data_IF_582440285908
#
_entry.id   IF_582440285908
#
_cell.length_a   1.000
_cell.length_b   1.000
_cell.length_c   1.000
_cell.angle_alpha   90.00
_cell.angle_beta   90.00
_cell.angle_gamma   90.00
#
_symmetry.space_group_name_H-M   'P 1'
#
loop_
_entity.id
_entity.type
_entity.pdbx_description
1 polymer ?
#
# COMPACT_ATOMS: atom_id res chain seq x y z
N UNK A 1 -31.36 27.53 -39.36
CA UNK A 1 -29.82 26.88 -39.35
C UNK A 1 -29.34 27.36 -38.38
N UNK A 2 -28.91 26.45 -38.17
CA UNK A 2 -28.06 26.35 -36.45
C UNK A 2 -26.21 26.27 -37.61
N UNK A 3 -25.41 27.06 -37.43
CA UNK A 3 -23.70 26.94 -37.72
C UNK A 3 -23.56 25.86 -36.62
N UNK A 4 -22.66 24.70 -37.33
CA UNK A 4 -21.94 23.74 -36.70
C UNK A 4 -20.56 24.23 -36.59
N UNK A 5 -19.97 24.03 -35.44
CA UNK A 5 -19.15 24.77 -34.41
C UNK A 5 -17.67 23.55 -35.19
N UNK A 6 -16.46 24.35 -35.68
CA UNK A 6 -15.48 23.71 -36.11
C UNK A 6 -15.02 22.89 -35.19
N UNK A 7 -14.75 21.56 -35.63
CA UNK A 7 -14.09 20.72 -34.60
C UNK A 7 -12.49 20.64 -34.20
N UNK A 8 -12.31 20.78 -33.36
CA UNK A 8 -11.11 21.33 -32.78
C UNK A 8 -10.39 20.11 -32.64
N UNK A 9 -9.26 20.08 -34.22
CA UNK A 9 -8.37 19.42 -34.78
C UNK A 9 -7.28 19.01 -33.11
N UNK A 10 -7.28 18.07 -32.30
CA UNK A 10 -5.86 17.73 -31.34
C UNK A 10 -4.63 17.57 -32.22
N UNK A 11 -4.09 18.80 -31.89
CA UNK A 11 -2.73 18.57 -32.23
C UNK A 11 -2.14 18.08 -31.40
N UNK A 12 -1.28 16.57 -32.45
CA UNK A 12 -0.46 15.78 -31.80
C UNK A 12 1.02 16.27 -31.08
N UNK A 13 0.34 16.54 -30.10
CA UNK A 13 1.66 17.49 -29.18
C UNK A 13 3.16 15.98 -29.56
N UNK A 14 3.77 16.53 -30.61
CA UNK A 14 4.58 15.41 -30.68
C UNK A 14 6.36 15.35 -29.71
N UNK A 15 6.14 14.28 -28.72
CA UNK A 15 6.90 14.22 -27.53
C UNK A 15 7.95 14.54 -28.52
N UNK A 16 8.77 15.52 -27.40
CA UNK A 16 10.75 15.69 -27.85
C UNK A 16 11.11 14.42 -27.51
N UNK A 17 11.88 14.28 -28.73
CA UNK A 17 13.15 13.18 -28.42
C UNK A 17 13.57 13.13 -27.31
N UNK A 18 14.60 14.06 -26.62
CA UNK A 18 14.68 14.37 -25.08
C UNK A 18 14.20 14.05 -24.13
N UNK A 19 12.77 13.91 -24.12
CA UNK A 19 12.07 13.11 -23.05
C UNK A 19 11.74 11.87 -23.55
N UNK A 20 12.13 11.18 -24.55
CA UNK A 20 11.70 9.82 -24.78
C UNK A 20 12.68 9.25 -24.64
N UNK A 21 13.69 9.75 -24.49
CA UNK A 21 15.47 9.17 -24.03
C UNK A 21 15.46 9.35 -22.73
N UNK A 22 15.34 10.49 -21.87
CA UNK A 22 15.16 10.47 -20.42
C UNK A 22 14.24 9.45 -19.69
N UNK A 23 12.98 9.13 -20.04
CA UNK A 23 11.88 8.19 -20.06
C UNK A 23 12.55 6.97 -20.02
N UNK A 24 12.93 6.56 -21.31
CA UNK A 24 13.72 5.36 -22.06
C UNK A 24 15.21 4.96 -20.19
N UNK A 25 15.77 6.02 -20.40
CA UNK A 25 17.13 6.19 -19.14
C UNK A 25 16.29 5.34 -17.46
N UNK A 26 15.37 6.29 -17.46
CA UNK A 26 15.15 6.02 -16.27
C UNK A 26 14.29 4.88 -15.95
N UNK A 27 13.64 4.45 -17.00
CA UNK A 27 13.06 2.87 -16.94
C UNK A 27 13.82 1.89 -17.29
N UNK A 28 15.27 1.89 -18.16
CA UNK A 28 16.21 1.16 -17.91
C UNK A 28 16.69 1.44 -16.27
N UNK A 29 17.01 2.37 -15.57
CA UNK A 29 17.41 2.31 -13.97
C UNK A 29 16.63 1.52 -13.14
N UNK A 30 15.25 2.18 -13.45
CA UNK A 30 14.43 0.91 -12.63
C UNK A 30 14.39 0.02 -12.68
N UNK A 31 14.87 -0.52 -13.27
CA UNK A 31 14.15 -2.33 -13.91
C UNK A 31 15.94 -2.91 -13.88
N UNK A 32 17.07 -2.49 -13.85
CA UNK A 32 17.92 -2.87 -13.38
C UNK A 32 17.87 -3.96 -12.06
N UNK A 33 17.81 -3.32 -11.15
CA UNK A 33 18.01 -4.09 -9.75
C UNK A 33 17.18 -4.95 -9.83
N UNK A 34 15.94 -4.60 -10.89
CA UNK A 34 14.92 -6.19 -10.46
C UNK A 34 15.25 -7.24 -11.82
N UNK A 35 15.99 -6.38 -12.95
CA UNK A 35 16.51 -7.72 -13.59
C UNK A 35 17.78 -8.41 -12.68
N UNK A 36 18.12 -8.00 -11.67
CA UNK A 36 19.64 -8.37 -10.99
C UNK A 36 18.98 -9.46 -10.10
N UNK A 37 18.06 -8.70 -9.59
CA UNK A 37 17.42 -9.68 -8.34
C UNK A 37 16.61 -11.29 -9.35
N UNK A 38 16.28 -10.57 -10.49
CA UNK A 38 15.50 -12.13 -10.77
C UNK A 38 16.43 -12.75 -11.55
N UNK A 39 17.44 -12.33 -12.16
CA UNK A 39 18.71 -13.17 -12.65
C UNK A 39 19.52 -13.62 -11.89
N UNK A 40 19.49 -13.42 -10.47
CA UNK A 40 20.17 -14.05 -9.42
C UNK A 40 19.04 -15.20 -8.62
N UNK A 41 17.78 -14.86 -8.82
CA UNK A 41 16.72 -15.87 -8.01
C UNK A 41 16.89 -17.40 -8.84
N UNK A 42 17.20 -17.06 -10.08
CA UNK A 42 17.82 -18.53 -11.12
C UNK A 42 19.31 -18.74 -11.25
N UNK A 43 19.93 -18.30 -10.87
CA UNK A 43 21.61 -18.87 -10.70
C UNK A 43 22.07 -19.89 -10.09
N UNK A 44 22.50 -20.82 -10.13
CA UNK A 44 23.64 -21.81 -9.27
C UNK A 44 23.80 -21.64 -8.38
N UNK A 45 24.36 -21.64 -7.11
CA UNK A 45 25.35 -21.33 -6.12
C UNK A 45 26.40 -21.07 -6.50
N UNK A 46 26.91 -21.39 -7.36
CA UNK A 46 28.21 -21.53 -7.40
C UNK A 46 28.56 -20.37 -8.67
N UNK A 47 27.59 -19.40 -9.05
CA UNK A 47 27.46 -18.44 -10.35
C UNK A 47 26.88 -16.84 -9.28
N UNK A 48 26.75 -17.80 -8.10
CA UNK A 48 26.27 -15.84 -7.42
C UNK A 48 27.28 -15.29 -7.01
N UNK A 49 28.53 -15.70 -6.90
CA UNK A 49 30.39 -14.31 -6.30
C UNK A 49 31.08 -14.65 -7.74
N UNK A 50 30.94 -14.97 -8.60
CA UNK A 50 31.73 -15.05 -10.21
C UNK A 50 32.51 -14.25 -10.24
N UNK A 51 33.73 -14.01 -10.92
CA UNK A 51 34.24 -12.84 -11.30
C UNK A 51 35.24 -13.24 -12.12
N UNK A 52 34.65 -12.80 -13.47
CA UNK A 52 33.48 -11.80 -13.91
C UNK A 52 32.15 -11.86 -13.83
N UNK A 53 31.09 -11.37 -13.19
CA UNK A 53 29.55 -11.32 -13.12
C UNK A 53 28.59 -12.27 -14.12
N UNK A 54 28.85 -13.26 -14.03
CA UNK A 54 27.36 -14.11 -15.00
C UNK A 54 26.03 -13.19 -15.64
N UNK A 55 25.84 -12.63 -16.48
CA UNK A 55 25.06 -12.14 -17.06
C UNK A 55 23.59 -12.82 -16.95
N UNK A 56 23.72 -13.85 -17.63
CA UNK A 56 22.98 -14.97 -18.32
C UNK A 56 23.00 -16.46 -17.52
N UNK A 57 22.92 -17.26 -16.41
CA UNK A 57 22.78 -18.28 -16.23
C UNK A 57 23.00 -19.38 -17.45
N UNK A 58 23.95 -20.01 -17.19
CA UNK A 58 24.29 -20.92 -18.40
C UNK A 58 22.98 -22.21 -18.31
N UNK A 59 23.04 -22.66 -16.87
CA UNK A 59 21.62 -23.19 -16.22
C UNK A 59 21.04 -22.94 -15.33
N UNK A 60 19.81 -22.23 -15.38
CA UNK A 60 18.79 -21.92 -14.90
C UNK A 60 18.01 -22.75 -13.88
N UNK A 61 17.80 -22.33 -12.94
CA UNK A 61 17.71 -23.60 -11.32
C UNK A 61 16.27 -23.12 -11.00
N UNK A 62 15.79 -23.45 -10.54
CA UNK A 62 13.81 -23.14 -9.45
C UNK A 62 14.43 -24.32 -8.36
N UNK A 63 16.00 -24.20 -7.79
CA UNK A 63 16.50 -25.04 -6.38
C UNK A 63 15.98 -24.04 -5.59
N UNK A 64 16.28 -22.84 -5.61
CA UNK A 64 16.40 -21.93 -4.66
C UNK A 64 14.73 -21.37 -4.30
N UNK A 65 13.65 -21.80 -5.23
CA UNK A 65 12.44 -21.30 -5.13
C UNK A 65 11.41 -22.32 -4.69
N UNK A 66 12.50 -23.58 -4.69
CA UNK A 66 11.83 -24.67 -3.82
C UNK A 66 12.44 -24.86 -2.97
N UNK A 67 13.46 -24.52 -2.22
CA UNK A 67 14.08 -24.31 -0.69
C UNK A 67 13.49 -23.35 -0.01
N UNK A 68 13.19 -21.90 -1.00
CA UNK A 68 12.90 -21.01 -0.14
C UNK A 68 10.57 -21.22 0.36
N UNK A 69 10.15 -21.96 -0.75
CA UNK A 69 8.87 -22.01 -0.19
C UNK A 69 8.51 -23.40 0.71
N UNK A 70 9.37 -24.50 0.53
CA UNK A 70 8.96 -26.00 1.13
C UNK A 70 9.69 -25.84 2.16
N UNK A 71 11.53 -25.76 1.97
CA UNK A 71 12.74 -26.34 2.90
C UNK A 71 12.70 -25.44 4.24
N UNK A 72 12.23 -23.56 3.64
CA UNK A 72 12.12 -22.27 4.53
C UNK A 72 10.73 -22.49 5.17
N UNK A 73 9.90 -22.85 5.23
CA UNK A 73 8.25 -23.00 5.47
C UNK A 73 7.95 -21.38 4.81
N UNK A 74 8.22 -20.95 3.85
CA UNK A 74 7.93 -19.43 2.81
C UNK A 74 6.84 -19.65 2.24
N UNK A 75 5.93 -20.74 2.53
CA UNK A 75 4.40 -21.23 2.24
C UNK A 75 3.61 -20.79 3.83
N UNK A 76 3.73 -21.13 4.61
CA UNK A 76 3.46 -20.75 6.04
C UNK A 76 3.58 -19.09 6.15
N UNK A 77 4.75 -18.45 5.84
CA UNK A 77 5.17 -17.16 5.79
C UNK A 77 4.22 -16.51 5.50
N UNK A 78 3.89 -16.86 3.79
CA UNK A 78 3.13 -16.18 2.67
C UNK A 78 1.69 -16.42 3.39
N UNK A 79 1.01 -17.57 3.40
CA UNK A 79 0.02 -17.30 4.15
C UNK A 79 -0.14 -16.33 5.26
N UNK A 80 0.30 -16.31 6.36
CA UNK A 80 0.18 -15.67 7.58
C UNK A 80 0.40 -14.32 7.08
N UNK A 81 0.85 -13.77 5.91
CA UNK A 81 1.12 -12.45 5.74
C UNK A 81 0.01 -12.22 5.12
N UNK A 82 -0.62 -13.03 4.02
CA UNK A 82 -1.74 -12.88 3.59
C UNK A 82 -2.83 -12.49 4.44
N UNK A 83 -3.23 -13.12 5.63
CA UNK A 83 -4.03 -13.08 6.26
C UNK A 83 -3.60 -11.92 7.43
N UNK A 84 -3.23 -11.77 7.84
CA UNK A 84 -2.54 -10.87 8.58
C UNK A 84 -3.04 -8.80 7.81
N UNK A 85 -2.47 -9.08 6.67
CA UNK A 85 -2.47 -7.62 5.93
C UNK A 85 -4.00 -7.47 5.21
N UNK A 86 -4.21 -8.59 4.82
CA UNK A 86 -5.80 -8.39 4.53
C UNK A 86 -6.95 -8.14 5.45
N UNK A 87 -6.88 -8.98 6.50
CA UNK A 87 -7.67 -8.90 7.91
C UNK A 87 -7.47 -6.95 8.38
N UNK A 88 -6.36 -7.02 8.38
CA UNK A 88 -5.72 -5.80 8.75
C UNK A 88 -6.39 -4.41 7.97
N UNK A 89 -5.81 -4.58 6.41
CA UNK A 89 -6.35 -4.08 5.45
C UNK A 89 -8.00 -3.97 5.65
N UNK A 90 -9.00 -4.57 5.92
CA UNK A 90 -10.26 -4.50 5.72
C UNK A 90 -10.73 -4.32 6.75
N UNK A 91 -10.07 -4.26 8.11
CA UNK A 91 -10.42 -3.82 9.59
C UNK A 91 -10.27 -2.31 9.35
N UNK A 92 -8.89 -1.49 8.63
CA UNK A 92 -8.33 -0.74 8.80
C UNK A 92 -9.45 0.80 7.89
N UNK A 93 -10.09 0.00 6.87
CA UNK A 93 -10.78 0.21 5.87
C UNK A 93 -12.40 0.56 6.27
N UNK A 94 -12.49 -0.41 7.16
CA UNK A 94 -13.73 -0.11 7.52
C UNK A 94 -14.22 0.18 8.66
N UNK A 95 -13.20 0.73 9.68
CA UNK A 95 -13.18 1.36 10.92
C UNK A 95 -12.38 2.64 10.86
N UNK A 96 -12.13 3.53 9.84
CA UNK A 96 -11.12 4.32 9.07
C UNK A 96 -12.27 5.10 8.18
N UNK A 97 -13.36 4.21 7.53
CA UNK A 97 -14.18 4.68 6.93
C UNK A 97 -15.37 5.55 8.06
N UNK A 98 -15.61 4.45 8.81
CA UNK A 98 -16.85 4.67 9.79
C UNK A 98 -16.41 6.47 10.59
N UNK A 99 -15.28 6.22 11.22
CA UNK A 99 -14.67 7.83 12.11
C UNK A 99 -14.17 8.72 10.96
N UNK A 100 -14.24 8.37 9.27
CA UNK A 100 -13.90 9.69 8.94
C UNK A 100 -15.40 10.21 8.48
N UNK A 101 -16.48 9.32 8.36
CA UNK A 101 -17.63 10.06 7.88
C UNK A 101 -18.21 10.53 9.40
N UNK A 102 -17.92 10.31 10.06
CA UNK A 102 -18.42 11.12 11.61
C UNK A 102 -17.63 12.32 11.71
N UNK A 103 -16.05 12.75 11.29
CA UNK A 103 -15.23 13.68 11.19
C UNK A 103 -15.68 14.80 9.96
N UNK A 104 -16.54 13.67 9.11
CA UNK A 104 -16.49 15.31 7.73
C UNK A 104 -18.11 15.64 8.36
N UNK A 105 -18.94 15.09 8.85
CA UNK A 105 -20.49 15.30 8.80
C UNK A 105 -20.43 15.77 9.83
N UNK A 106 -20.06 15.84 11.67
CA UNK A 106 -20.33 15.82 12.47
C UNK A 106 -19.35 16.83 13.16
N UNK A 107 -18.27 16.77 12.52
CA UNK A 107 -16.75 17.35 12.84
C UNK A 107 -16.69 16.78 14.60
N UNK A 108 -16.73 15.37 14.64
CA UNK A 108 -16.63 15.12 16.16
C UNK A 108 -15.15 15.12 16.46
N UNK A 109 -15.12 15.55 17.60
CA UNK A 109 -14.09 15.95 18.23
C UNK A 109 -13.16 17.37 17.97
N UNK A 110 -13.91 18.27 16.83
CA UNK A 110 -13.75 19.46 15.95
C UNK A 110 -12.48 19.39 15.03
N UNK A 111 -12.34 20.28 14.73
CA UNK A 111 -11.39 21.15 13.52
C UNK A 111 -10.04 20.11 13.84
N UNK A 112 -9.17 20.03 15.13
CA UNK A 112 -8.21 19.51 15.19
C UNK A 112 -7.99 17.46 15.30
N UNK A 113 -8.61 17.00 15.41
CA UNK A 113 -9.30 15.56 15.87
C UNK A 113 -8.75 14.84 14.42
N UNK A 114 -9.19 15.72 13.11
CA UNK A 114 -8.71 14.60 12.06
C UNK A 114 -7.07 15.27 11.91
N UNK A 115 -6.37 15.99 12.33
CA UNK A 115 -4.91 16.70 12.11
C UNK A 115 -4.40 15.35 13.12
N UNK A 116 -4.62 15.05 14.24
CA UNK A 116 -3.77 14.83 15.46
C UNK A 116 -4.12 12.77 15.35
N UNK A 117 -5.37 12.70 14.47
CA UNK A 117 -5.11 11.19 13.89
C UNK A 117 -3.76 10.62 13.04
N UNK A 118 -3.70 11.91 11.74
CA UNK A 118 -2.54 11.32 11.16
C UNK A 118 -1.46 11.86 11.47
N UNK A 119 -1.40 12.33 12.90
CA UNK A 119 0.21 12.64 13.07
C UNK A 119 0.13 11.98 13.85
N UNK A 120 -0.09 10.50 14.33
CA UNK A 120 0.13 9.36 14.84
C UNK A 120 1.24 8.56 13.62
N UNK A 121 1.01 8.96 12.15
CA UNK A 121 2.53 8.65 11.11
C UNK A 121 3.94 9.46 11.37
N UNK A 122 3.72 10.41 11.99
CA UNK A 122 5.11 10.92 12.35
C UNK A 122 6.05 10.43 13.63
N UNK A 123 5.05 9.38 14.36
CA UNK A 123 5.92 8.77 15.02
C UNK A 123 6.65 7.58 14.81
N UNK A 124 7.62 7.72 15.28
CA UNK A 124 8.93 6.33 14.63
C UNK A 124 8.32 5.19 15.24
N UNK A 125 7.80 3.95 14.32
CA UNK A 125 7.81 2.79 14.87
C UNK A 125 8.34 2.10 16.18
N UNK A 126 9.68 2.06 15.85
CA UNK A 126 10.68 1.25 16.52
C UNK A 126 10.79 2.22 17.84
N UNK A 127 10.11 3.39 18.13
CA UNK A 127 10.02 3.73 19.52
C UNK A 127 8.85 3.06 20.33
N UNK A 128 8.08 2.70 19.64
CA UNK A 128 7.16 2.07 20.55
C UNK A 128 6.81 0.55 20.34
N UNK A 129 7.70 -0.42 19.63
CA UNK A 129 8.29 -1.90 19.89
C UNK A 129 8.07 -2.39 21.02
N UNK A 130 8.75 -1.97 21.63
CA UNK A 130 9.48 -2.24 23.33
C UNK A 130 7.97 -2.32 23.85
N UNK A 131 7.37 -1.02 23.82
CA UNK A 131 6.44 -1.20 25.19
C UNK A 131 4.96 -1.74 24.58
N UNK A 132 4.62 -1.69 23.27
CA UNK A 132 4.00 -2.75 22.71
C UNK A 132 4.31 -4.08 23.26
N UNK A 133 5.13 -4.67 22.90
CA UNK A 133 5.77 -5.94 22.96
C UNK A 133 5.12 -6.01 24.59
N UNK A 134 5.79 -5.51 25.43
CA UNK A 134 5.90 -6.00 26.94
C UNK A 134 3.80 -5.78 26.94
N UNK A 135 3.13 -4.82 26.81
CA UNK A 135 2.00 -5.14 26.36
C UNK A 135 1.48 -6.48 26.19
N UNK A 136 1.87 -6.98 24.80
CA UNK A 136 1.04 -8.18 23.92
C UNK A 136 1.49 -8.98 24.90
N UNK A 137 2.64 -9.30 25.13
CA UNK A 137 3.54 -10.20 26.43
C UNK A 137 2.70 -10.63 27.26
N UNK A 138 2.19 -9.58 28.27
CA UNK A 138 1.31 -9.40 29.47
C UNK A 138 -0.13 -9.78 29.22
N UNK A 139 -0.39 -9.32 28.15
CA UNK A 139 -2.27 -10.14 27.63
C UNK A 139 -2.59 -11.43 26.53
N UNK A 140 -1.43 -11.84 26.47
CA UNK A 140 -1.05 -12.94 25.97
C UNK A 140 -1.31 -12.87 24.38
N UNK A 141 -1.24 -11.91 23.80
CA UNK A 141 -1.06 -11.82 22.48
C UNK A 141 0.33 -11.96 21.90
N UNK A 142 1.03 -12.25 22.49
CA UNK A 142 2.35 -11.90 21.89
C UNK A 142 2.72 -13.43 20.71
N UNK A 143 2.99 -12.82 19.86
CA UNK A 143 3.61 -14.21 18.84
C UNK A 143 2.11 -14.93 18.01
N UNK A 144 0.99 -13.90 18.02
CA UNK A 144 -0.41 -14.19 17.47
C UNK A 144 -0.45 -13.42 16.67
N UNK A 145 -0.93 -14.21 15.28
CA UNK A 145 -2.07 -13.46 14.22
C UNK A 145 -2.88 -12.20 14.69
N UNK A 146 -3.87 -12.60 15.79
CA UNK A 146 -4.32 -11.77 16.10
C UNK A 146 -3.60 -10.30 16.79
N UNK A 147 -2.74 -10.35 17.61
CA UNK A 147 -1.77 -9.43 17.70
C UNK A 147 -1.20 -8.52 16.51
N UNK A 148 -0.45 -9.45 15.65
CA UNK A 148 -0.03 -8.54 14.56
C UNK A 148 -1.34 -7.89 13.53
N UNK A 149 -2.62 -8.60 13.69
CA UNK A 149 -3.90 -7.74 12.89
C UNK A 149 -4.32 -6.53 13.83
N UNK A 150 -4.03 -6.78 15.05
CA UNK A 150 -4.46 -5.52 15.76
C UNK A 150 -3.40 -4.28 15.07
N UNK A 151 -1.96 -5.20 15.68
CA UNK A 151 -0.88 -3.75 15.32
C UNK A 151 -0.73 -3.05 14.22
N UNK A 152 -1.12 -4.13 12.92
CA UNK A 152 -1.26 -3.57 11.56
C UNK A 152 -2.45 -2.69 11.32
N UNK A 153 -3.52 -2.87 11.83
CA UNK A 153 -4.79 -2.00 11.80
C UNK A 153 -4.32 -0.72 12.45
N UNK A 154 -3.84 -0.64 13.51
CA UNK A 154 -3.70 0.88 14.63
C UNK A 154 -2.50 1.81 13.74
N UNK A 155 -1.74 1.18 13.16
CA UNK A 155 -0.50 1.94 11.91
C UNK A 155 -1.37 2.02 10.70
N UNK A 156 -2.32 1.19 10.09
CA UNK A 156 -2.80 2.04 8.96
C UNK A 156 -4.39 2.53 9.05
N UNK A 157 -4.87 2.62 10.16
CA UNK A 157 -6.20 3.68 10.29
C UNK A 157 -5.77 4.91 10.22
N UNK A 158 -4.90 5.82 10.90
CA UNK A 158 -4.69 7.38 10.08
C UNK A 158 -4.65 7.67 8.77
N UNK A 159 -4.24 6.71 7.69
CA UNK A 159 -4.35 6.55 6.20
C UNK A 159 -5.38 6.14 5.40
N UNK A 160 -6.06 5.84 6.39
CA UNK A 160 -7.51 5.28 5.56
C UNK A 160 -8.50 6.16 6.28
N UNK A 161 -8.65 6.78 7.63
CA UNK A 161 -9.61 7.91 7.84
C UNK A 161 -9.15 9.33 7.05
N UNK A 162 -7.85 9.15 6.94
CA UNK A 162 -7.78 10.51 6.28
C UNK A 162 -8.16 10.51 4.92
N UNK A 163 -8.18 9.36 3.69
CA UNK A 163 -8.41 9.53 2.81
C UNK A 163 -9.63 9.38 2.28
N UNK A 164 -10.60 8.64 3.07
CA UNK A 164 -11.69 8.98 3.34
C UNK A 164 -12.41 9.82 3.84
N UNK A 165 -11.70 10.79 4.48
CA UNK A 165 -12.37 12.01 5.46
C UNK A 165 -12.17 13.60 4.05
N UNK A 166 -10.96 13.09 2.97
CA UNK A 166 -10.73 14.01 2.09
C UNK A 166 -12.32 13.42 1.05
N UNK A 167 -12.47 12.46 0.58
CA UNK A 167 -13.45 11.74 -0.09
C UNK A 167 -15.08 12.35 0.32
N UNK A 168 -15.34 12.03 1.68
CA UNK A 168 -16.31 12.49 2.04
C UNK A 168 -16.79 13.90 2.58
N UNK A 169 -15.88 14.98 2.63
CA UNK A 169 -15.62 16.49 2.36
C UNK A 169 -15.81 17.04 0.86
N UNK A 170 -15.13 16.14 0.12
CA UNK A 170 -15.44 16.70 -1.60
C UNK A 170 -16.84 16.18 -1.63
N UNK A 171 -17.69 15.14 -1.47
CA UNK A 171 -19.14 14.66 -1.69
C UNK A 171 -20.41 16.12 -0.73
N UNK A 172 -20.74 16.76 -2.04
CA UNK A 172 -21.87 17.25 -1.51
C UNK A 172 -23.14 17.12 -0.18
N UNK A 173 -22.64 17.77 0.55
CA UNK A 173 -23.91 17.68 1.69
C UNK A 173 -25.35 17.28 1.37
N UNK A 174 -25.59 18.17 -0.15
CA UNK A 174 -27.33 17.60 -0.67
C UNK A 174 -27.70 16.46 -1.04
N UNK A 175 -26.81 15.55 -1.29
CA UNK A 175 -26.85 13.88 -1.61
C UNK A 175 -27.43 13.37 -0.80
N UNK A 176 -26.79 13.56 0.46
CA UNK A 176 -27.03 12.82 1.89
C UNK A 176 -28.56 14.05 2.84
N UNK A 177 -28.79 14.66 2.31
CA UNK A 177 -30.08 15.43 2.74
C UNK A 177 -30.90 15.01 1.67
N UNK A 178 -30.94 14.59 0.31
CA UNK A 178 -31.99 14.26 -0.29
C UNK A 178 -31.79 12.75 -0.15
N UNK A 179 -31.52 11.81 0.21
CA UNK A 179 -31.65 10.59 0.89
C UNK A 179 -32.06 10.83 2.39
N UNK A 180 -32.22 11.56 3.27
CA UNK A 180 -32.68 12.08 4.20
C UNK A 180 -34.61 12.68 4.18
N UNK A 181 -34.19 13.05 3.20
CA UNK A 181 -36.18 13.68 2.11
C UNK A 181 -36.97 11.86 1.93
N UNK A 182 -35.87 11.43 1.17
CA UNK A 182 -36.50 9.86 1.15
C UNK A 182 -36.81 9.38 2.11
N UNK A 183 -36.55 9.54 3.44
CA UNK A 183 -36.44 7.98 4.04
C UNK A 183 -36.02 7.74 4.89
N UNK A 184 -34.48 7.66 4.38
CA UNK A 184 -33.01 6.87 4.65
C UNK A 184 -32.68 7.60 5.82
N UNK A 185 -32.41 6.64 6.98
CA UNK A 185 -31.54 6.91 8.30
C UNK A 185 -30.32 6.52 8.56
#
# INVERSE_FOLDING_TARGET
>A
MAAVAPARRRKRRSVPIGRMLLLGFFLVFVLWPLYWMFNTSIKPSDDYLTVPPVWFPAEPTLVHYKAALFAYRGLDGLINSLIISLSATVLSALLGTLMAYSLARYNTGGQHLSFWVLSQRFLPPIGIVLPVFLIYRGVGLYDTHIGLIIAYTVFTLPVSVWMMFAYFRGMPKSMEEAALVDGCT
#
